data_IF_361573289376
#
_entry.id   IF_361573289376
#
_cell.length_a   1.000
_cell.length_b   1.000
_cell.length_c   1.000
_cell.angle_alpha   90.00
_cell.angle_beta   90.00
_cell.angle_gamma   90.00
#
_symmetry.space_group_name_H-M   'P 1'
#
loop_
_entity.id
_entity.type
_entity.pdbx_description
1 polymer ?
#
# COMPACT_ATOMS: atom_id res chain seq x y z
N UNK A 1 -3.86 -27.58 -20.15
CA UNK A 1 -3.43 -28.61 -19.83
C UNK A 1 -3.88 -30.08 -19.22
N UNK A 2 -3.40 -31.24 -19.84
CA UNK A 2 -3.86 -32.21 -19.03
C UNK A 2 -3.70 -32.46 -17.87
N UNK A 3 -4.58 -32.55 -17.24
CA UNK A 3 -4.85 -32.93 -15.86
C UNK A 3 -4.39 -34.14 -15.50
N UNK A 4 -4.07 -34.67 -13.90
CA UNK A 4 -3.28 -36.30 -13.94
C UNK A 4 -4.97 -37.08 -13.86
N UNK A 5 -4.69 -38.22 -13.96
CA UNK A 5 -5.57 -38.98 -13.68
C UNK A 5 -6.27 -39.33 -11.90
N UNK A 6 -5.38 -38.78 -11.33
CA UNK A 6 -5.83 -38.88 -10.25
C UNK A 6 -6.40 -37.32 -9.74
N UNK A 7 -6.09 -36.38 -10.26
CA UNK A 7 -6.91 -35.34 -9.93
C UNK A 7 -8.34 -35.52 -10.32
N UNK A 8 -8.61 -36.24 -11.82
CA UNK A 8 -9.99 -36.68 -11.97
C UNK A 8 -10.73 -37.67 -11.06
N UNK A 9 -9.86 -38.18 -10.60
CA UNK A 9 -10.68 -39.30 -9.44
C UNK A 9 -10.68 -38.65 -7.72
N UNK A 10 -9.75 -37.72 -7.76
CA UNK A 10 -10.23 -36.50 -6.43
C UNK A 10 -11.50 -35.59 -6.58
N UNK A 11 -11.52 -35.10 -8.02
CA UNK A 11 -12.80 -34.26 -8.25
C UNK A 11 -13.97 -35.67 -8.37
N UNK A 12 -14.03 -36.58 -9.02
CA UNK A 12 -15.03 -36.81 -8.97
C UNK A 12 -15.65 -37.39 -7.19
N UNK A 13 -14.54 -38.13 -6.50
CA UNK A 13 -15.13 -38.23 -4.67
C UNK A 13 -15.10 -36.96 -4.63
N UNK A 14 -14.69 -35.64 -4.07
CA UNK A 14 -15.37 -34.14 -3.63
C UNK A 14 -16.73 -34.11 -4.76
N UNK A 15 -17.36 -34.25 -6.12
CA UNK A 15 -18.39 -34.10 -6.11
C UNK A 15 -19.73 -35.13 -5.89
N UNK A 16 -19.31 -35.92 -5.64
CA UNK A 16 -20.11 -36.95 -5.07
C UNK A 16 -20.15 -36.70 -3.17
N UNK A 17 -19.61 -36.37 -2.53
CA UNK A 17 -19.61 -35.80 -1.37
C UNK A 17 -20.64 -34.25 -0.83
N UNK A 18 -19.84 -34.01 -2.23
CA UNK A 18 -20.86 -32.34 -2.11
C UNK A 18 -22.26 -32.58 -2.42
N UNK A 19 -22.92 -33.54 -3.18
CA UNK A 19 -24.28 -34.15 -3.51
C UNK A 19 -25.16 -34.46 -2.47
N UNK A 20 -24.07 -35.42 -1.92
CA UNK A 20 -24.92 -36.10 -0.04
C UNK A 20 -24.73 -34.94 0.70
N UNK A 21 -23.83 -33.92 0.85
CA UNK A 21 -23.79 -32.56 1.74
C UNK A 21 -24.81 -31.61 1.71
N UNK A 22 -25.01 -31.68 0.05
CA UNK A 22 -26.19 -30.74 -0.18
C UNK A 22 -28.07 -31.40 0.00
N UNK A 23 -27.23 -32.47 -0.26
CA UNK A 23 -29.10 -33.13 -0.21
C UNK A 23 -29.68 -33.16 1.59
N UNK A 24 -28.08 -33.23 2.18
CA UNK A 24 -28.63 -33.57 3.77
C UNK A 24 -28.75 -32.26 4.15
N UNK A 25 -28.47 -30.99 3.66
CA UNK A 25 -28.24 -29.85 4.17
C UNK A 25 -29.89 -28.93 3.63
N UNK A 26 -30.44 -29.26 2.45
CA UNK A 26 -31.64 -28.92 2.02
C UNK A 26 -32.94 -30.02 2.92
N UNK A 27 -32.52 -31.45 3.00
CA UNK A 27 -33.51 -31.85 3.45
C UNK A 27 -33.42 -31.12 5.36
N UNK A 28 -32.45 -30.66 5.89
CA UNK A 28 -32.00 -30.51 7.34
C UNK A 28 -33.32 -29.14 7.43
N UNK A 29 -33.03 -28.06 6.24
CA UNK A 29 -33.04 -26.65 6.32
C UNK A 29 -34.78 -26.91 6.07
N UNK A 30 -35.21 -27.73 5.04
CA UNK A 30 -35.93 -28.30 4.72
C UNK A 30 -37.18 -28.10 6.26
N UNK A 31 -36.43 -29.04 6.44
CA UNK A 31 -37.10 -29.71 8.03
C UNK A 31 -37.69 -28.25 9.37
N UNK A 32 -36.45 -27.59 9.13
CA UNK A 32 -36.28 -26.03 10.32
C UNK A 32 -37.56 -25.08 9.54
N UNK A 33 -37.57 -25.57 8.20
CA UNK A 33 -38.48 -24.26 7.77
C UNK A 33 -40.28 -24.58 7.93
N UNK A 34 -41.03 -25.61 7.42
CA UNK A 34 -41.64 -26.84 8.36
C UNK A 34 -42.00 -26.19 9.84
N UNK A 35 -40.80 -26.48 10.57
CA UNK A 35 -41.16 -25.77 12.03
C UNK A 35 -41.23 -24.17 12.41
N UNK A 36 -40.87 -23.50 11.20
CA UNK A 36 -40.95 -21.73 11.09
C UNK A 36 -42.46 -21.49 10.75
N UNK A 37 -43.09 -22.62 10.02
CA UNK A 37 -44.27 -21.80 9.43
C UNK A 37 -43.86 -21.43 7.94
N UNK A 38 -42.35 -21.43 6.89
CA UNK A 38 -41.87 -21.32 5.93
C UNK A 38 -42.35 -22.11 5.09
N UNK A 39 -41.90 -21.68 3.84
CA UNK A 39 -42.55 -23.01 2.46
C UNK A 39 -40.93 -23.42 2.18
N UNK A 40 -41.20 -24.84 2.69
CA UNK A 40 -40.04 -25.46 3.37
C UNK A 40 -38.99 -25.38 1.94
N UNK A 41 -39.28 -25.56 0.64
CA UNK A 41 -38.38 -25.94 -1.02
C UNK A 41 -38.28 -24.81 -1.16
N UNK A 42 -38.99 -23.50 -1.07
CA UNK A 42 -38.43 -22.05 -1.22
C UNK A 42 -36.97 -21.28 -0.54
N UNK A 43 -37.92 -21.75 0.91
CA UNK A 43 -36.43 -20.85 2.14
C UNK A 43 -34.76 -22.34 2.04
N UNK A 44 -35.40 -23.80 1.61
CA UNK A 44 -33.92 -24.44 1.65
C UNK A 44 -33.22 -24.24 0.11
N UNK A 45 -34.15 -23.63 -0.70
CA UNK A 45 -33.88 -23.65 -1.98
C UNK A 45 -32.73 -22.15 -1.98
N UNK A 46 -33.47 -21.16 -1.46
CA UNK A 46 -33.06 -19.73 -1.21
C UNK A 46 -31.44 -20.07 -0.33
N UNK A 47 -31.55 -20.98 1.07
CA UNK A 47 -30.40 -21.07 1.69
C UNK A 47 -29.10 -21.61 1.09
N UNK A 48 -29.26 -22.79 -0.02
CA UNK A 48 -28.41 -23.76 -0.43
C UNK A 48 -27.87 -22.71 -1.60
N UNK A 49 -28.95 -21.85 -2.42
CA UNK A 49 -28.12 -20.67 -3.29
C UNK A 49 -27.08 -19.96 -3.07
N UNK A 50 -27.55 -19.35 -1.70
CA UNK A 50 -26.65 -18.26 -0.89
C UNK A 50 -25.73 -19.18 -0.64
N UNK A 51 -25.66 -20.30 -0.07
CA UNK A 51 -24.50 -20.67 0.69
C UNK A 51 -23.64 -21.35 -0.35
N UNK A 52 -24.35 -21.64 -1.74
CA UNK A 52 -22.82 -22.12 -3.11
C UNK A 52 -22.60 -20.64 -3.50
N UNK A 53 -23.24 -19.81 -3.71
CA UNK A 53 -22.59 -18.67 -4.50
C UNK A 53 -21.69 -17.92 -3.31
N UNK A 54 -21.65 -17.45 -1.87
CA UNK A 54 -20.58 -17.90 -1.20
C UNK A 54 -19.74 -18.97 -1.19
N UNK A 55 -19.72 -19.93 -1.61
CA UNK A 55 -18.50 -20.86 -1.73
C UNK A 55 -17.57 -20.66 -3.12
N UNK A 56 -18.43 -20.18 -4.30
CA UNK A 56 -17.88 -19.68 -5.50
C UNK A 56 -17.37 -18.13 -5.21
N UNK A 57 -17.24 -17.55 -4.40
CA UNK A 57 -17.13 -15.89 -4.76
C UNK A 57 -16.12 -16.20 -3.99
N UNK A 58 -15.81 -16.83 -2.66
CA UNK A 58 -14.90 -17.18 -1.63
C UNK A 58 -13.63 -18.36 -2.53
N UNK A 59 -14.10 -19.58 -3.03
CA UNK A 59 -13.39 -20.03 -3.72
C UNK A 59 -12.31 -19.25 -4.78
N UNK A 60 -12.84 -18.31 -5.70
CA UNK A 60 -12.44 -17.37 -6.70
C UNK A 60 -11.60 -16.66 -6.35
N UNK A 61 -11.79 -15.91 -4.65
CA UNK A 61 -10.93 -14.99 -3.92
C UNK A 61 -9.83 -15.92 -3.20
N UNK A 62 -9.92 -17.03 -2.85
CA UNK A 62 -8.10 -17.41 -2.49
C UNK A 62 -7.78 -17.70 -3.55
N UNK A 63 -8.27 -18.08 -4.45
CA UNK A 63 -7.83 -18.82 -6.19
C UNK A 63 -6.67 -17.41 -6.86
N UNK A 64 -7.22 -16.35 -6.64
CA UNK A 64 -6.66 -14.87 -6.84
C UNK A 64 -5.52 -14.33 -6.15
N UNK A 65 -5.21 -14.75 -5.03
CA UNK A 65 -4.55 -14.44 -3.88
C UNK A 65 -5.04 -12.58 -3.69
N UNK A 66 -6.14 -12.53 -3.64
CA UNK A 66 -6.27 -11.08 -3.81
C UNK A 66 -7.07 -10.68 -2.34
N UNK A 67 -6.33 -9.95 -1.34
CA UNK A 67 -6.56 -9.54 -0.10
C UNK A 67 -8.34 -9.16 -0.31
N UNK A 68 -8.61 -10.20 0.78
CA UNK A 68 -10.18 -10.45 0.80
C UNK A 68 -10.64 -9.46 2.14
N UNK A 69 -11.93 -8.22 1.52
CA UNK A 69 -12.38 -7.48 1.94
C UNK A 69 -12.69 -8.44 3.44
N UNK A 70 -12.30 -8.03 4.81
CA UNK A 70 -12.77 -8.60 5.95
C UNK A 70 -14.62 -8.93 6.14
N UNK A 71 -15.49 -7.68 5.35
CA UNK A 71 -16.73 -8.18 5.42
C UNK A 71 -17.15 -9.32 4.81
N UNK A 72 -16.47 -9.53 3.57
CA UNK A 72 -16.61 -10.78 2.83
C UNK A 72 -16.53 -12.14 3.74
N UNK A 73 -15.14 -12.27 3.92
CA UNK A 73 -14.69 -13.13 5.14
C UNK A 73 -15.92 -13.75 6.79
N UNK A 74 -16.14 -12.03 6.94
CA UNK A 74 -17.32 -12.25 8.16
C UNK A 74 -18.44 -12.82 7.63
N UNK A 75 -19.27 -12.45 6.18
CA UNK A 75 -20.43 -13.28 5.67
C UNK A 75 -20.18 -14.66 5.80
N UNK A 76 -18.81 -15.38 5.32
CA UNK A 76 -18.87 -16.46 4.81
C UNK A 76 -18.79 -16.91 6.12
N UNK A 77 -17.91 -16.85 7.32
CA UNK A 77 -18.36 -17.16 8.49
C UNK A 77 -19.82 -17.12 9.30
N UNK A 78 -19.71 -16.37 9.06
CA UNK A 78 -21.64 -16.02 9.43
C UNK A 78 -22.77 -17.05 8.52
N UNK A 79 -22.25 -17.52 7.76
CA UNK A 79 -23.20 -18.34 6.72
C UNK A 79 -22.94 -19.81 6.93
N UNK A 80 -21.83 -19.96 7.12
CA UNK A 80 -20.93 -20.94 7.72
C UNK A 80 -21.62 -21.61 9.15
N UNK A 81 -21.32 -20.97 9.67
CA UNK A 81 -22.03 -20.78 11.34
C UNK A 81 -23.65 -21.24 11.39
N UNK A 82 -24.20 -20.49 10.47
CA UNK A 82 -25.44 -20.65 10.31
C UNK A 82 -25.88 -22.21 10.14
N UNK A 83 -25.17 -22.53 8.55
CA UNK A 83 -25.74 -23.76 8.07
C UNK A 83 -25.32 -25.36 9.12
N UNK A 84 -24.16 -24.63 9.58
CA UNK A 84 -23.36 -25.90 10.85
C UNK A 84 -24.81 -25.98 11.25
N UNK A 85 -25.36 -24.39 12.19
CA UNK A 85 -26.52 -24.28 13.02
C UNK A 85 -27.56 -25.34 12.81
N UNK A 86 -27.83 -24.89 11.54
CA UNK A 86 -29.34 -25.67 11.31
C UNK A 86 -28.88 -27.11 11.13
N UNK A 87 -27.89 -27.29 10.53
CA UNK A 87 -27.71 -29.42 10.48
C UNK A 87 -27.89 -29.69 11.62
N UNK A 88 -26.62 -29.20 12.72
CA UNK A 88 -26.70 -29.83 14.37
C UNK A 88 -28.17 -29.49 14.56
N UNK A 89 -29.10 -28.61 14.82
CA UNK A 89 -30.49 -28.42 15.04
C UNK A 89 -31.06 -29.65 14.48
N UNK A 90 -31.24 -29.92 13.19
CA UNK A 90 -32.02 -30.84 12.70
C UNK A 90 -31.50 -32.44 13.00
N UNK A 91 -29.96 -32.93 13.27
CA UNK A 91 -30.00 -33.92 13.70
C UNK A 91 -29.84 -34.08 14.46
N UNK A 92 -29.62 -33.18 15.75
CA UNK A 92 -30.37 -33.16 17.23
C UNK A 92 -31.73 -33.46 17.60
N UNK A 93 -32.41 -32.81 16.52
CA UNK A 93 -34.08 -33.29 17.02
C UNK A 93 -34.14 -34.91 16.65
N UNK A 94 -33.58 -35.37 15.82
CA UNK A 94 -33.27 -37.04 15.30
C UNK A 94 -33.01 -37.67 16.38
N UNK A 95 -31.48 -37.45 16.69
CA UNK A 95 -30.40 -37.78 17.76
C UNK A 95 -29.74 -37.08 18.68
N UNK A 96 -30.03 -36.74 20.16
CA UNK A 96 -29.78 -35.58 20.64
C UNK A 96 -27.60 -35.97 20.96
N UNK A 97 -27.47 -36.82 20.72
CA UNK A 97 -25.89 -37.39 21.37
C UNK A 97 -25.27 -37.20 19.72
N UNK A 98 -25.72 -37.70 18.73
CA UNK A 98 -24.89 -38.49 17.36
C UNK A 98 -25.00 -37.06 16.63
N UNK A 99 -26.28 -36.59 17.01
CA UNK A 99 -26.71 -35.13 16.43
C UNK A 99 -25.30 -33.93 15.75
N UNK A 100 -25.13 -33.53 17.20
CA UNK A 100 -23.60 -32.63 16.90
C UNK A 100 -22.80 -32.98 16.70
N UNK A 101 -21.99 -34.45 16.43
CA UNK A 101 -21.05 -34.99 16.02
C UNK A 101 -21.12 -34.85 14.44
N UNK A 102 -22.00 -35.49 14.07
CA UNK A 102 -22.15 -35.61 12.78
C UNK A 102 -22.45 -33.96 12.04
N UNK A 103 -23.30 -33.09 12.97
CA UNK A 103 -23.01 -31.81 12.22
C UNK A 103 -21.95 -31.16 11.84
N UNK A 104 -20.80 -31.31 13.00
CA UNK A 104 -19.40 -30.94 13.04
C UNK A 104 -18.69 -31.66 12.05
N UNK A 105 -18.78 -32.78 11.53
CA UNK A 105 -18.98 -33.65 10.69
C UNK A 105 -18.64 -33.18 9.27
N UNK A 106 -20.27 -32.79 9.00
CA UNK A 106 -20.77 -32.35 7.51
C UNK A 106 -19.78 -31.06 7.19
N UNK A 107 -19.74 -29.90 8.61
CA UNK A 107 -18.89 -28.57 8.51
C UNK A 107 -17.58 -28.91 8.26
N UNK A 108 -16.76 -29.85 8.93
CA UNK A 108 -15.59 -30.18 8.72
C UNK A 108 -15.23 -30.36 7.13
N UNK A 109 -16.36 -31.53 6.35
CA UNK A 109 -16.15 -31.93 5.08
C UNK A 109 -16.60 -30.74 4.06
N UNK A 110 -17.43 -29.83 4.48
CA UNK A 110 -17.97 -28.45 3.80
C UNK A 110 -16.52 -27.93 3.63
N UNK A 111 -15.54 -27.38 4.74
CA UNK A 111 -14.41 -26.79 4.84
C UNK A 111 -13.50 -27.08 3.99
N UNK A 112 -13.10 -28.78 3.82
CA UNK A 112 -12.38 -29.41 3.13
C UNK A 112 -12.66 -29.67 1.52
N UNK A 113 -13.60 -29.51 1.76
CA UNK A 113 -14.45 -29.48 0.53
C UNK A 113 -14.12 -27.95 -0.52
N UNK A 114 -14.46 -27.00 0.14
CA UNK A 114 -14.41 -25.37 -0.26
C UNK A 114 -12.29 -25.47 -0.43
N UNK A 115 -11.20 -26.11 0.56
CA UNK A 115 -10.41 -25.91 0.30
C UNK A 115 -9.77 -26.81 -1.03
N UNK A 116 -10.23 -27.99 -1.15
CA UNK A 116 -10.09 -28.65 -1.88
C UNK A 116 -10.38 -28.24 -3.60
N UNK A 117 -11.63 -28.30 -3.69
CA UNK A 117 -12.10 -27.39 -4.84
C UNK A 117 -11.78 -25.98 -5.26
N UNK A 118 -11.07 -25.32 -4.15
CA UNK A 118 -10.37 -23.97 -4.82
C UNK A 118 -8.96 -24.34 -5.05
N UNK A 119 -8.60 -25.52 -4.53
CA UNK A 119 -7.26 -25.74 -4.98
C UNK A 119 -7.12 -26.85 -6.22
N UNK A 120 -8.41 -27.68 -6.68
CA UNK A 120 -8.31 -28.07 -8.15
C UNK A 120 -8.68 -27.37 -8.77
N UNK A 121 -9.79 -26.34 -8.73
CA UNK A 121 -10.34 -25.52 -10.15
C UNK A 121 -9.47 -23.95 -9.97
N UNK A 122 -8.86 -23.68 -8.81
CA UNK A 122 -8.00 -22.57 -9.38
C UNK A 122 -6.50 -23.14 -9.35
N UNK A 123 -5.66 -22.89 -10.45
CA UNK A 123 -4.47 -23.61 -10.42
C UNK A 123 -3.50 -22.81 -8.82
N UNK A 124 -3.70 -22.83 -7.89
CA UNK A 124 -3.40 -22.91 -7.11
C UNK A 124 -1.59 -22.65 -6.68
N UNK A 125 -0.99 -23.61 -7.45
CA UNK A 125 0.10 -24.10 -7.72
C UNK A 125 0.88 -22.99 -8.93
N UNK A 126 -0.05 -22.00 -9.68
CA UNK A 126 1.02 -21.05 -10.06
C UNK A 126 0.55 -19.59 -9.83
N UNK A 127 1.13 -19.05 -9.44
CA UNK A 127 1.01 -17.23 -9.09
C UNK A 127 0.10 -16.35 -9.82
N UNK A 128 -0.71 -15.76 -9.64
CA UNK A 128 -1.95 -15.05 -10.50
C UNK A 128 -0.83 -13.98 -11.32
N UNK A 129 -0.57 -14.81 -12.48
CA UNK A 129 0.29 -13.53 -13.57
C UNK A 129 -1.01 -12.65 -13.77
N UNK A 130 -0.56 -11.42 -13.50
CA UNK A 130 -1.26 -10.42 -13.19
C UNK A 130 -1.54 -10.11 -15.10
N UNK A 131 -2.49 -9.34 -15.79
CA UNK A 131 -2.63 -8.98 -16.91
C UNK A 131 -2.04 -7.58 -17.19
N UNK A 132 -1.16 -7.13 -18.28
CA UNK A 132 -0.47 -6.29 -18.66
C UNK A 132 -1.88 -5.13 -18.17
N UNK A 133 -2.93 -5.09 -18.46
CA UNK A 133 -4.34 -4.29 -17.84
C UNK A 133 -3.79 -3.89 -16.45
N UNK A 134 -3.94 -4.49 -15.64
CA UNK A 134 -3.88 -4.92 -14.32
C UNK A 134 -2.74 -3.79 -13.34
N UNK A 135 -1.45 -4.47 -14.36
CA UNK A 135 -0.42 -3.68 -13.95
C UNK A 135 -0.10 -2.38 -14.61
N UNK A 136 -0.86 -2.06 -15.70
CA UNK A 136 -0.41 -0.81 -16.05
C UNK A 136 -1.65 0.20 -15.32
N UNK A 137 -2.69 -0.62 -14.47
CA UNK A 137 -3.39 0.26 -13.93
C UNK A 137 -2.74 0.93 -12.36
N UNK A 138 -2.01 -0.18 -11.64
CA UNK A 138 -1.22 -0.37 -10.78
C UNK A 138 -0.08 0.75 -10.43
N UNK A 139 0.33 0.49 -11.56
CA UNK A 139 1.56 1.68 -12.01
C UNK A 139 0.94 2.91 -12.11
N UNK A 140 0.37 3.28 -12.63
CA UNK A 140 -1.11 4.55 -13.01
C UNK A 140 -1.48 5.15 -11.45
N UNK A 141 -1.68 3.82 -10.33
CA UNK A 141 -2.09 4.51 -9.59
C UNK A 141 -0.85 4.91 -8.73
N UNK A 142 0.35 3.88 -8.63
CA UNK A 142 1.91 4.21 -7.66
C UNK A 142 2.25 5.73 -8.66
N UNK A 143 1.81 5.82 -9.65
CA UNK A 143 2.63 7.35 -10.13
C UNK A 143 1.80 8.68 -9.85
N UNK A 144 0.68 8.51 -9.64
CA UNK A 144 -0.29 9.41 -8.87
C UNK A 144 -0.12 9.69 -7.58
N UNK A 145 -0.02 8.78 -6.48
CA UNK A 145 0.45 8.98 -5.46
C UNK A 145 2.02 9.27 -5.00
N UNK A 146 2.84 9.18 -6.15
CA UNK A 146 4.35 10.27 -5.80
C UNK A 146 4.01 10.95 -6.09
N UNK A 147 2.88 11.59 -7.56
CA UNK A 147 2.99 12.98 -7.42
C UNK A 147 2.38 13.16 -6.88
N UNK A 148 1.22 13.22 -5.87
CA UNK A 148 1.02 13.75 -4.85
C UNK A 148 1.47 13.80 -3.26
N UNK A 149 2.62 12.73 -3.03
CA UNK A 149 3.47 13.11 -2.37
C UNK A 149 4.45 13.77 -2.31
N UNK A 150 4.96 14.60 -3.73
CA UNK A 150 5.74 15.47 -4.18
C UNK A 150 5.05 16.91 -4.11
N UNK A 151 3.72 16.41 -4.18
CA UNK A 151 3.10 17.89 -4.31
C UNK A 151 2.97 18.52 -2.99
N UNK A 152 2.65 17.49 -1.47
CA UNK A 152 2.46 17.55 -0.43
C UNK A 152 4.02 18.41 -0.16
N UNK A 153 5.04 17.53 -0.36
CA UNK A 153 6.36 17.80 0.08
C UNK A 153 6.91 19.61 -0.89
N UNK A 154 6.38 19.95 -1.80
CA UNK A 154 6.22 20.92 -2.10
C UNK A 154 5.46 22.30 -1.58
N UNK A 155 4.35 21.55 -1.16
CA UNK A 155 3.41 22.72 -0.07
C UNK A 155 4.30 22.75 1.18
N UNK A 156 4.77 22.15 1.61
CA UNK A 156 5.57 21.92 2.98
C UNK A 156 6.91 22.81 2.93
N UNK A 157 7.21 22.65 1.49
CA UNK A 157 8.58 23.34 1.59
C UNK A 157 8.50 24.79 1.30
N UNK A 158 6.95 25.11 0.31
CA UNK A 158 7.04 26.31 0.32
C UNK A 158 6.69 27.13 1.92
N UNK A 159 5.52 26.26 2.80
CA UNK A 159 5.29 26.87 4.01
C UNK A 159 6.30 27.11 5.17
N UNK A 160 6.97 26.49 4.77
CA UNK A 160 8.93 26.67 5.53
C UNK A 160 9.70 27.65 5.50
N UNK A 161 9.14 28.09 4.11
CA UNK A 161 10.11 29.34 3.84
C UNK A 161 10.32 30.48 4.71
N UNK A 162 11.25 30.88 4.94
CA UNK A 162 10.99 32.21 5.88
C UNK A 162 10.28 33.31 5.58
N UNK A 163 9.46 34.07 6.05
CA UNK A 163 8.84 35.65 5.36
C UNK A 163 9.75 36.42 4.94
N UNK A 164 9.84 36.35 3.68
CA UNK A 164 10.84 37.74 3.23
C UNK A 164 10.73 39.26 3.90
N UNK A 165 9.45 39.60 4.64
CA UNK A 165 8.96 40.78 4.66
C UNK A 165 9.58 41.23 6.20
N UNK A 166 9.36 39.58 6.56
CA UNK A 166 9.92 40.06 8.31
C UNK A 166 11.71 39.94 8.62
N UNK A 167 12.17 39.43 7.29
CA UNK A 167 13.55 39.57 7.35
C UNK A 167 14.24 40.85 6.62
N UNK A 168 13.58 41.67 6.25
CA UNK A 168 13.80 43.14 5.08
C UNK A 168 13.27 43.88 6.40
N UNK A 169 12.55 43.85 7.41
CA UNK A 169 12.11 44.37 8.49
C UNK A 169 13.45 44.48 9.10
N UNK A 170 13.47 43.40 9.87
CA UNK A 170 14.47 42.53 10.38
C UNK A 170 16.24 43.00 10.26
N UNK A 171 16.45 43.52 9.10
CA UNK A 171 17.32 44.13 8.72
C UNK A 171 17.47 45.71 8.19
N UNK A 172 16.23 46.10 8.33
CA UNK A 172 16.03 47.37 8.40
C UNK A 172 16.46 47.41 9.26
N UNK A 173 15.94 47.43 10.77
CA UNK A 173 15.87 47.93 12.40
C UNK A 173 17.32 47.67 12.32
N UNK A 174 18.11 46.53 12.20
CA UNK A 174 19.30 46.35 12.24
C UNK A 174 20.29 47.48 11.69
N UNK A 175 20.09 48.06 10.41
CA UNK A 175 20.55 48.92 10.10
C UNK A 175 20.76 50.40 10.98
N UNK A 176 19.08 50.45 10.96
CA UNK A 176 18.74 52.02 12.04
C UNK A 176 19.71 51.59 13.20
N UNK A 177 20.04 50.24 14.14
CA UNK A 177 20.98 49.87 15.32
C UNK A 177 22.43 50.30 15.06
N UNK A 178 22.44 50.26 13.63
CA UNK A 178 24.35 50.34 13.51
C UNK A 178 24.19 51.86 13.34
N UNK A 179 23.59 52.09 13.03
CA UNK A 179 23.73 54.05 13.00
C UNK A 179 23.61 54.45 13.69
N UNK A 180 22.77 53.62 14.96
CA UNK A 180 22.61 54.70 15.98
C UNK A 180 24.26 54.23 17.23
N UNK A 181 24.29 53.37 16.98
CA UNK A 181 25.66 53.01 17.14
C UNK A 181 27.32 53.53 16.68
N UNK A 182 27.14 54.07 15.20
CA UNK A 182 28.13 54.96 14.32
C UNK A 182 27.96 56.15 14.94
N UNK A 183 26.70 56.91 15.33
CA UNK A 183 26.49 58.00 15.46
C UNK A 183 27.17 58.30 17.04
N UNK A 184 26.93 57.50 18.04
CA UNK A 184 27.71 57.40 19.02
C UNK A 184 26.41 57.52 19.92
N UNK A 185 26.76 56.72 21.00
CA UNK A 185 25.88 56.62 22.76
C UNK A 185 25.31 58.77 22.82
N UNK A 186 24.11 58.35 22.80
CA UNK A 186 23.61 59.86 22.73
C UNK A 186 24.48 60.64 24.39
N UNK A 187 24.10 62.03 24.88
CA UNK A 187 25.23 62.44 25.47
C UNK A 187 24.78 62.41 27.11
N UNK A 188 23.44 62.09 27.30
CA UNK A 188 23.35 61.41 28.32
C UNK A 188 23.93 60.08 29.08
N UNK A 189 24.91 59.18 28.01
CA UNK A 189 25.52 58.42 28.98
C UNK A 189 26.68 58.63 29.08
N UNK A 190 27.66 59.72 28.44
CA UNK A 190 28.66 60.51 29.07
C UNK A 190 28.43 61.04 30.61
N UNK A 191 28.51 59.49 31.71
CA UNK A 191 28.71 60.09 32.85
C UNK A 191 30.59 61.01 33.45
N UNK A 192 30.39 62.26 33.53
CA UNK A 192 31.20 62.79 33.75
C UNK A 192 31.73 61.91 35.33
N UNK A 193 33.17 61.69 35.27
CA UNK A 193 33.68 60.77 35.74
C UNK A 193 33.43 61.69 37.25
N UNK A 194 32.84 60.68 38.29
CA UNK A 194 32.45 61.50 39.53
C UNK A 194 33.61 61.55 40.70
N UNK A 195 33.92 62.19 41.14
CA UNK A 195 35.09 62.84 42.24
C UNK A 195 35.09 61.48 43.28
N UNK A 196 36.49 60.80 43.45
CA UNK A 196 36.19 60.27 44.61
C UNK A 196 36.27 61.03 45.42
N UNK A 197 35.34 60.71 46.44
CA UNK A 197 34.53 61.00 47.90
C UNK A 197 34.99 59.82 48.56
N UNK A 198 35.92 59.60 49.60
CA UNK A 198 36.15 58.66 50.35
C UNK A 198 35.71 59.17 51.52
N UNK A 199 35.07 57.53 52.13
CA UNK A 199 34.77 57.06 53.48
C UNK A 199 32.91 57.45 53.74
N UNK A 200 32.64 56.50 54.24
CA UNK A 200 32.91 55.86 55.36
C UNK A 200 31.97 54.34 56.00
N UNK A 201 32.45 53.34 56.42
CA UNK A 201 31.70 51.82 56.64
C UNK A 201 30.44 51.96 57.67
N UNK A 202 29.21 51.99 56.92
CA UNK A 202 28.15 51.36 57.91
C UNK A 202 27.23 50.93 57.92
N UNK A 203 27.68 49.96 59.21
CA UNK A 203 27.26 48.60 59.77
C UNK A 203 25.73 48.61 60.20
N UNK A 204 25.04 47.32 60.40
CA UNK A 204 23.79 47.01 61.03
C UNK A 204 22.73 47.18 60.36
N UNK A 205 21.44 45.98 60.18
CA UNK A 205 21.43 44.86 61.65
C UNK A 205 20.84 43.96 60.65
N UNK A 206 20.61 42.49 61.29
CA UNK A 206 19.77 41.34 61.19
C UNK A 206 18.46 41.34 60.61
N UNK A 207 17.75 40.81 60.12
CA UNK A 207 16.69 40.00 60.33
C UNK A 207 15.48 40.81 60.93
N UNK A 208 14.10 39.90 59.77
CA UNK A 208 14.05 38.59 59.94
C UNK A 208 12.35 38.17 58.69
N UNK A 209 12.97 37.10 58.36
CA UNK A 209 11.85 36.53 57.06
C UNK A 209 10.54 36.38 57.99
N UNK A 210 9.62 35.86 56.94
CA UNK A 210 8.85 34.62 56.46
C UNK A 210 8.69 34.56 55.32
N UNK A 211 8.69 33.29 54.53
CA UNK A 211 8.17 32.25 53.56
C UNK A 211 7.10 32.79 53.00
N UNK A 212 7.51 32.68 51.74
CA UNK A 212 6.64 31.43 50.81
C UNK A 212 7.00 31.21 49.36
N UNK A 213 7.68 29.77 48.99
CA UNK A 213 8.27 30.07 47.88
C UNK A 213 6.95 29.38 47.46
N UNK A 214 6.53 28.77 45.69
CA UNK A 214 6.29 27.53 45.52
C UNK A 214 7.48 28.41 44.10
N UNK A 215 8.59 26.95 44.08
CA UNK A 215 9.34 25.80 43.22
C UNK A 215 8.16 25.77 41.67
N UNK A 216 8.89 27.04 40.76
CA UNK A 216 9.15 26.16 39.77
C UNK A 216 10.62 25.53 39.05
N UNK A 217 10.33 24.06 39.43
CA UNK A 217 11.41 23.10 38.39
C UNK A 217 11.18 23.43 36.84
N UNK A 218 12.14 23.84 36.46
CA UNK A 218 12.53 23.65 35.55
C UNK A 218 12.89 22.40 34.71
N UNK A 219 11.18 21.74 34.32
CA UNK A 219 11.31 19.70 33.95
C UNK A 219 12.25 20.42 32.39
N UNK A 220 13.57 19.56 31.93
CA UNK A 220 14.49 20.24 31.16
C UNK A 220 13.78 18.32 30.45
N UNK A 221 13.13 19.32 29.73
CA UNK A 221 12.37 18.15 28.21
C UNK A 221 13.75 17.48 27.70
N UNK A 222 13.84 15.99 27.66
CA UNK A 222 15.36 15.99 26.96
C UNK A 222 14.75 15.74 25.78
N UNK A 223 15.32 16.38 24.97
CA UNK A 223 15.74 15.97 23.27
C UNK A 223 16.16 14.96 23.09
N UNK A 224 14.83 14.06 22.51
CA UNK A 224 15.10 12.80 21.73
C UNK A 224 16.00 12.82 20.50
N UNK A 225 17.31 12.60 20.68
CA UNK A 225 17.43 12.78 19.11
C UNK A 225 17.15 11.43 18.44
N UNK A 226 16.08 11.44 17.15
CA UNK A 226 15.39 10.62 16.34
C UNK A 226 16.63 10.74 15.65
N UNK A 227 17.33 10.02 16.13
CA UNK A 227 18.66 9.04 14.60
C UNK A 227 18.07 8.45 14.05
N UNK A 228 17.87 9.58 12.47
CA UNK A 228 17.44 8.99 11.46
C UNK A 228 18.66 7.68 10.99
N UNK A 229 18.47 6.62 11.12
CA UNK A 229 19.06 5.40 10.24
C UNK A 229 18.50 5.39 8.94
N UNK A 230 19.06 5.98 8.24
CA UNK A 230 18.56 5.71 6.40
C UNK A 230 19.15 4.11 6.55
N UNK A 231 18.46 3.10 6.68
CA UNK A 231 18.98 2.35 5.85
C UNK A 231 19.21 2.51 4.70
N UNK A 232 20.25 1.68 3.71
CA UNK A 232 20.42 2.30 2.32
C UNK A 232 19.65 1.41 2.14
N UNK A 233 18.72 2.83 0.89
CA UNK A 233 17.42 2.07 -0.15
C UNK A 233 18.14 1.45 -0.96
N UNK A 234 17.21 0.53 -1.33
CA UNK A 234 18.11 -0.48 -2.11
C UNK A 234 18.18 -0.07 -3.33
N UNK A 235 19.80 0.25 -3.84
CA UNK A 235 20.61 0.72 -4.80
C UNK A 235 19.29 0.23 -6.21
N UNK A 236 18.78 1.68 -6.74
CA UNK A 236 18.13 1.68 -7.99
C UNK A 236 18.89 1.05 -8.60
N UNK A 237 18.65 0.42 -9.46
CA UNK A 237 19.33 -0.55 -10.54
C UNK A 237 19.82 1.02 -11.79
N UNK A 238 21.10 1.19 -11.85
CA UNK A 238 21.17 2.38 -12.43
C UNK A 238 20.61 2.30 -13.87
N UNK A 239 19.79 3.76 -13.96
CA UNK A 239 19.22 4.05 -14.99
C UNK A 239 19.40 3.83 -16.16
N UNK A 240 19.45 2.95 -17.01
CA UNK A 240 20.67 2.22 -18.20
C UNK A 240 21.03 3.77 -19.13
N UNK A 241 21.90 4.30 -18.94
CA UNK A 241 22.80 5.17 -19.36
C UNK A 241 23.26 4.87 -20.76
N UNK A 242 21.98 5.38 -22.11
CA UNK A 242 22.08 5.34 -22.86
C UNK A 242 23.83 5.48 -23.80
N UNK A 243 24.24 4.23 -23.98
CA UNK A 243 25.45 4.22 -24.60
C UNK A 243 25.80 4.88 -26.06
N UNK A 244 26.47 6.41 -25.71
CA UNK A 244 26.18 7.14 -26.81
C UNK A 244 27.00 6.96 -28.00
N UNK A 245 28.34 5.99 -27.82
CA UNK A 245 28.94 5.34 -29.15
C UNK A 245 27.95 3.97 -29.76
N UNK A 246 26.97 3.55 -28.90
CA UNK A 246 26.21 2.43 -29.62
C UNK A 246 24.91 2.71 -30.37
N UNK A 247 24.89 3.95 -30.00
CA UNK A 247 23.52 5.09 -30.71
C UNK A 247 24.29 5.36 -32.05
N UNK A 248 25.22 5.76 -31.99
CA UNK A 248 26.02 7.04 -33.42
C UNK A 248 26.21 5.58 -33.88
N UNK A 249 26.90 4.29 -33.69
CA UNK A 249 27.08 3.22 -34.41
C UNK A 249 26.11 2.54 -34.98
N UNK A 250 24.61 2.52 -34.56
CA UNK A 250 23.47 2.53 -34.64
C UNK A 250 22.63 3.30 -36.02
N UNK A 251 22.89 4.21 -35.88
CA UNK A 251 22.33 5.29 -36.79
C UNK A 251 23.45 5.46 -38.21
N UNK A 252 24.72 5.09 -38.03
CA UNK A 252 25.71 5.39 -38.70
C UNK A 252 25.43 3.79 -39.87
N UNK A 253 24.93 2.40 -39.46
CA UNK A 253 24.79 1.63 -40.13
C UNK A 253 23.15 1.98 -40.60
N UNK A 254 22.36 2.83 -39.57
CA UNK A 254 20.87 2.66 -40.49
C UNK A 254 20.86 3.42 -41.62
N UNK A 255 21.81 4.51 -41.55
CA UNK A 255 21.84 5.32 -42.80
C UNK A 255 23.07 4.59 -44.05
N UNK A 256 23.55 3.69 -43.84
CA UNK A 256 24.70 3.03 -44.55
C UNK A 256 23.37 1.72 -45.47
N UNK A 257 22.51 1.23 -44.74
CA UNK A 257 21.19 0.71 -45.09
C UNK A 257 20.24 1.16 -45.86
N UNK A 258 19.74 2.24 -45.45
CA UNK A 258 19.21 3.12 -46.25
C UNK A 258 19.66 3.88 -47.39
N UNK A 259 21.03 4.18 -47.53
CA UNK A 259 21.67 4.30 -49.05
C UNK A 259 21.52 2.64 -49.71
N UNK A 260 21.63 1.70 -49.43
CA UNK A 260 21.58 0.54 -49.83
C UNK A 260 20.33 0.29 -50.54
N UNK A 261 19.10 0.57 -49.45
CA UNK A 261 17.92 -0.06 -49.76
C UNK A 261 16.44 1.00 -50.30
N UNK A 262 17.59 2.53 -50.61
CA UNK A 262 16.92 3.37 -50.90
C UNK A 262 15.67 4.16 -50.24
N UNK A 263 15.50 3.48 -49.28
CA UNK A 263 14.23 3.55 -48.32
C UNK A 263 14.69 3.32 -46.77
N UNK A 264 13.67 4.02 -45.86
CA UNK A 264 14.22 3.94 -44.33
C UNK A 264 13.76 2.10 -44.25
N UNK A 265 15.10 1.58 -43.31
CA UNK A 265 15.36 0.26 -42.92
C UNK A 265 14.29 0.53 -42.01
N UNK A 266 13.26 -1.11 -42.35
CA UNK A 266 12.81 -1.82 -41.45
C UNK A 266 13.09 -2.35 -40.10
N UNK A 267 12.99 -2.61 -38.93
CA UNK A 267 13.35 -2.82 -37.52
C UNK A 267 14.03 -4.12 -37.94
N UNK A 268 13.49 -4.96 -38.40
CA UNK A 268 13.77 -6.26 -38.68
C UNK A 268 15.26 -6.45 -39.68
N UNK A 269 15.15 -5.92 -40.48
CA UNK A 269 16.61 -5.81 -41.33
C UNK A 269 17.36 -4.67 -40.54
N UNK A 270 17.51 -4.05 -39.82
CA UNK A 270 18.13 -3.42 -38.83
C UNK A 270 18.84 -4.78 -37.60
N UNK A 271 17.83 -5.04 -36.66
CA UNK A 271 18.41 -6.48 -36.44
C UNK A 271 18.98 -7.76 -36.78
N UNK A 272 19.18 -7.89 -38.23
CA UNK A 272 19.53 -9.00 -38.74
C UNK A 272 21.29 -8.59 -39.08
N UNK A 273 21.12 -7.05 -39.06
CA UNK A 273 22.73 -6.75 -38.89
C UNK A 273 23.13 -6.20 -37.54
N UNK A 274 22.78 -7.25 -36.36
CA UNK A 274 23.11 -7.21 -35.19
C UNK A 274 22.81 -5.98 -34.10
N UNK A 275 22.22 -5.05 -34.67
CA UNK A 275 21.00 -4.21 -33.70
C UNK A 275 20.41 -4.64 -32.74
N UNK A 276 20.35 -4.13 -31.73
CA UNK A 276 19.49 -4.67 -30.37
C UNK A 276 18.31 -3.77 -30.37
N UNK A 277 17.15 -4.48 -30.20
CA UNK A 277 15.91 -3.63 -30.31
C UNK A 277 15.70 -2.43 -30.15
N UNK A 278 16.16 -2.04 -29.16
CA UNK A 278 16.21 -0.84 -28.27
C UNK A 278 17.14 0.00 -29.71
N UNK A 279 18.23 0.24 -30.13
CA UNK A 279 19.22 0.75 -30.92
C UNK A 279 18.55 1.00 -32.01
N UNK A 280 17.67 -0.02 -32.65
CA UNK A 280 17.42 -0.50 -34.25
C UNK A 280 15.75 0.76 -33.84
N UNK A 281 15.36 0.82 -33.06
CA UNK A 281 14.12 1.50 -32.85
C UNK A 281 14.26 3.40 -32.88
N UNK A 282 15.77 3.45 -31.85
CA UNK A 282 16.30 4.97 -31.62
C UNK A 282 16.39 5.49 -33.20
N UNK A 283 17.59 4.52 -34.12
CA UNK A 283 18.01 5.41 -35.21
C UNK A 283 16.90 5.04 -36.16
N UNK A 284 15.84 4.55 -36.28
CA UNK A 284 15.00 4.71 -37.37
C UNK A 284 14.10 6.12 -36.85
N UNK A 285 13.62 6.09 -35.47
CA UNK A 285 13.28 7.23 -35.29
C UNK A 285 13.98 8.60 -35.58
N UNK A 286 15.27 8.20 -35.32
CA UNK A 286 16.40 9.65 -35.77
C UNK A 286 16.38 9.96 -37.46
N UNK A 287 16.04 9.06 -37.96
CA UNK A 287 16.17 9.24 -39.69
C UNK A 287 15.13 9.71 -40.11
N UNK A 288 14.03 9.45 -39.59
CA UNK A 288 13.02 10.23 -39.80
C UNK A 288 12.30 11.23 -39.27
N UNK A 289 13.48 11.85 -38.42
CA UNK A 289 13.47 12.87 -38.19
C UNK A 289 13.96 13.74 -38.71
N UNK A 290 14.72 13.47 -39.62
CA UNK A 290 15.97 14.03 -40.63
C UNK A 290 14.82 14.36 -41.91
N UNK A 291 14.07 13.76 -42.46
CA UNK A 291 13.68 13.39 -43.60
C UNK A 291 12.61 14.19 -43.17
N UNK A 292 12.21 14.75 -42.18
CA UNK A 292 10.83 15.89 -42.05
C UNK A 292 11.37 17.21 -41.88
N UNK A 293 12.93 17.60 -41.85
CA UNK A 293 13.00 18.47 -42.33
C UNK A 293 13.71 19.47 -43.41
#
# INVERSE_FOLDING_TARGET
MKRKPLDWIVLSVVIVIAGVVVMLSFHNTATLARGLNLNPYLTAGLVEILFTSLLFIRGRQRATQRNVPRFLTAGYFTSLAFVTGVNMYGLYQAHAIVGPIVGLAISSAMWLMESSLVWLWTEAHKPHKKSLREIRREARREIKEEKLIQWIEWERWEARKPDLDLIRAAREAEEERKRVVGDGLPEYFTREPVKEIAAEPVTTVQEPEPETEPKHTAEVVPMRQIGFRMEPSPKTAPRFQPNLEARAKAIQKAEELMEELGRIPRKRELMEQGLTEHYAKVAIGELKSRETQ
#
